data_IF_162753993561
#
_entry.id   IF_162753993561
#
_cell.length_a   1.000
_cell.length_b   1.000
_cell.length_c   1.000
_cell.angle_alpha   90.00
_cell.angle_beta   90.00
_cell.angle_gamma   90.00
#
_symmetry.space_group_name_H-M   'P 1'
#
loop_
_entity.id
_entity.type
_entity.pdbx_description
1 polymer ?
#
# COMPACT_ATOMS: atom_id res chain seq x y z
N UNK A 1 -0.76 -9.24 8.35
CA UNK A 1 -2.24 -9.08 8.69
C UNK A 1 -2.33 -10.10 7.56
N UNK A 2 -2.99 -9.43 6.17
CA UNK A 2 -3.23 -9.99 4.70
C UNK A 2 -2.26 -11.05 4.27
N UNK A 3 -1.39 -11.17 4.81
CA UNK A 3 -0.63 -12.68 4.33
C UNK A 3 -1.53 -13.93 4.97
N UNK A 4 -2.28 -13.61 5.62
CA UNK A 4 -2.75 -15.32 5.97
C UNK A 4 -4.66 -15.48 5.05
N UNK A 5 -4.55 -14.67 4.13
CA UNK A 5 -5.77 -15.13 3.20
C UNK A 5 -4.94 -15.69 2.12
N UNK A 6 -5.89 -16.68 2.15
CA UNK A 6 -5.42 -17.38 0.34
C UNK A 6 -5.80 -17.29 -0.70
N UNK A 7 -4.16 -17.35 -1.36
CA UNK A 7 -4.38 -17.11 -2.80
C UNK A 7 -3.87 -15.39 -2.49
N UNK A 8 -3.29 -15.09 -1.32
CA UNK A 8 -2.72 -13.74 -1.37
C UNK A 8 -1.15 -13.76 -0.86
N UNK A 9 -0.29 -12.72 -1.86
CA UNK A 9 0.79 -12.99 -1.39
C UNK A 9 1.09 -11.14 -0.57
N UNK A 10 2.29 -10.72 0.03
CA UNK A 10 1.66 -9.25 0.02
C UNK A 10 2.40 -9.00 0.80
N UNK A 11 3.53 -7.57 0.42
CA UNK A 11 4.40 -6.93 0.62
C UNK A 11 4.28 -5.43 1.03
N UNK A 12 4.99 -4.47 2.20
CA UNK A 12 4.73 -3.19 2.79
C UNK A 12 6.08 -2.43 2.78
N UNK A 13 6.02 -1.77 2.14
CA UNK A 13 7.13 -0.54 1.86
C UNK A 13 7.03 0.69 1.64
N UNK A 14 8.00 1.66 2.28
CA UNK A 14 7.68 2.83 2.75
C UNK A 14 7.90 3.99 1.16
N UNK A 15 7.52 4.91 0.92
CA UNK A 15 8.06 6.32 0.25
C UNK A 15 8.87 7.05 0.62
N UNK A 16 9.10 7.24 1.54
CA UNK A 16 10.59 8.32 2.68
C UNK A 16 11.38 7.79 2.15
N UNK A 17 12.26 8.63 2.04
CA UNK A 17 13.79 7.98 2.39
C UNK A 17 14.42 7.23 3.32
N UNK A 18 13.77 7.56 4.25
CA UNK A 18 14.27 7.26 5.70
C UNK A 18 13.53 5.65 6.23
N UNK A 19 12.16 5.40 5.09
CA UNK A 19 11.72 4.07 5.27
C UNK A 19 12.60 2.94 5.31
N UNK A 20 12.37 1.94 6.91
CA UNK A 20 13.04 0.84 6.76
C UNK A 20 12.81 0.11 5.53
N UNK A 21 11.59 -0.35 5.03
CA UNK A 21 11.84 -0.99 3.95
C UNK A 21 11.37 0.05 2.75
N UNK A 22 12.53 0.75 2.05
CA UNK A 22 11.89 1.33 0.65
C UNK A 22 10.98 0.96 -0.24
N UNK A 23 10.26 1.82 -0.55
CA UNK A 23 9.19 1.19 -1.94
C UNK A 23 10.24 1.13 -3.27
N UNK A 24 10.89 0.00 -3.54
CA UNK A 24 11.16 0.00 -5.08
C UNK A 24 10.64 -0.51 -6.60
N UNK A 25 11.02 0.14 -7.40
CA UNK A 25 10.53 -0.34 -8.64
C UNK A 25 9.46 -1.65 -8.75
N UNK A 26 10.99 -3.13 -8.49
CA UNK A 26 10.54 -4.18 -8.69
C UNK A 26 9.50 -4.54 -7.68
N UNK A 27 9.30 -4.26 -6.61
CA UNK A 27 8.16 -4.42 -5.60
C UNK A 27 6.86 -3.96 -6.30
N UNK A 28 7.07 -3.11 -6.90
CA UNK A 28 5.78 -1.94 -7.77
C UNK A 28 5.53 -2.38 -9.12
N UNK A 29 6.56 -3.32 -9.82
CA UNK A 29 6.07 -4.13 -11.39
C UNK A 29 5.78 -5.83 -10.16
N UNK A 30 5.85 -6.22 -9.60
CA UNK A 30 5.42 -7.32 -8.66
C UNK A 30 3.93 -6.91 -8.40
N UNK A 31 3.38 -6.20 -7.67
CA UNK A 31 2.43 -6.41 -7.25
C UNK A 31 0.63 -6.13 -8.62
N UNK A 32 -0.23 -6.38 -8.45
CA UNK A 32 -1.32 -6.73 -9.16
C UNK A 32 -2.23 -5.25 -8.68
N UNK A 33 -1.80 -5.43 -7.36
CA UNK A 33 -2.64 -3.97 -6.30
C UNK A 33 -1.76 -3.84 -5.69
N UNK A 34 -1.59 -2.28 -5.50
CA UNK A 34 -0.88 -1.04 -4.49
C UNK A 34 -1.87 -0.71 -3.84
N UNK A 35 -2.16 -0.76 -2.53
CA UNK A 35 -3.07 0.01 -1.48
C UNK A 35 -2.18 1.11 -1.15
N UNK A 36 -2.59 2.69 -1.10
CA UNK A 36 -1.95 3.88 -0.11
C UNK A 36 -2.87 4.49 0.62
N UNK A 37 -1.95 5.01 1.73
CA UNK A 37 -3.15 5.32 3.20
C UNK A 37 -3.71 6.93 2.24
N UNK A 38 -3.23 7.73 2.01
CA UNK A 38 -3.32 8.62 1.25
C UNK A 38 -3.27 9.31 -0.26
N UNK A 39 -3.64 10.52 -0.44
CA UNK A 39 -3.38 10.97 -2.22
C UNK A 39 -2.02 11.55 -2.06
N UNK A 40 -2.11 12.06 -1.01
CA UNK A 40 -0.12 12.58 -1.14
C UNK A 40 0.68 11.44 -1.87
N UNK A 41 0.24 9.73 -0.80
CA UNK A 41 1.15 9.10 -1.33
C UNK A 41 1.04 8.44 -2.37
N UNK A 42 -0.18 8.16 -3.17
CA UNK A 42 -0.77 7.92 -4.33
C UNK A 42 -0.08 8.98 -5.37
N UNK A 43 0.47 10.08 -5.12
CA UNK A 43 0.82 11.09 -5.77
C UNK A 43 2.41 10.92 -6.17
N UNK A 44 3.29 11.02 -5.01
CA UNK A 44 4.34 10.38 -4.70
C UNK A 44 4.74 9.30 -5.42
N UNK A 45 4.28 8.04 -5.08
CA UNK A 45 4.05 6.79 -6.03
C UNK A 45 4.67 6.87 -7.75
N UNK A 46 3.04 7.68 -8.26
CA UNK A 46 3.07 7.71 -9.30
C UNK A 46 4.03 8.96 -10.10
N UNK A 47 4.46 9.71 -9.16
CA UNK A 47 5.71 10.46 -9.88
C UNK A 47 6.96 9.82 -9.66
N UNK A 48 7.28 8.46 -8.65
CA UNK A 48 8.14 8.24 -8.65
C UNK A 48 8.47 7.15 -9.47
N UNK A 49 7.55 6.14 -9.72
CA UNK A 49 7.45 4.76 -10.54
C UNK A 49 6.39 4.81 -12.04
N UNK A 50 6.08 6.25 -12.31
CA UNK A 50 4.87 5.84 -13.07
C UNK A 50 5.31 4.81 -14.72
N UNK A 51 6.86 4.54 -14.93
CA UNK A 51 6.76 3.44 -15.80
C UNK A 51 6.41 2.00 -15.67
N UNK A 52 6.17 1.88 -13.99
CA UNK A 52 6.69 0.31 -13.43
C UNK A 52 4.94 0.52 -12.94
N UNK A 53 4.08 1.31 -13.06
CA UNK A 53 2.17 0.91 -12.42
C UNK A 53 2.00 0.51 -13.89
N UNK A 54 2.00 0.19 -14.91
CA UNK A 54 1.47 -0.46 -15.89
C UNK A 54 0.31 -1.41 -15.63
N UNK A 55 0.97 -2.64 -14.70
CA UNK A 55 0.21 -3.79 -14.74
C UNK A 55 -0.45 -3.45 -13.52
N UNK A 56 -0.13 -2.92 -12.24
CA UNK A 56 -0.78 -2.41 -11.02
C UNK A 56 -1.94 -1.46 -10.66
N UNK A 57 -2.71 -2.03 -10.28
CA UNK A 57 -4.10 -0.86 -9.70
C UNK A 57 -3.70 -0.38 -8.39
N UNK A 58 -3.58 1.25 -8.38
CA UNK A 58 -3.85 2.00 -7.37
C UNK A 58 -4.76 2.43 -6.57
N UNK A 59 -4.76 1.86 -5.32
CA UNK A 59 -5.87 2.19 -4.37
C UNK A 59 -5.56 2.90 -3.21
N UNK A 60 -6.40 4.11 -3.43
CA UNK A 60 -6.24 5.17 -2.23
C UNK A 60 -7.07 4.89 -1.01
N UNK A 61 -6.83 4.37 0.20
CA UNK A 61 -7.71 4.06 1.18
C UNK A 61 -8.50 5.62 1.80
N UNK A 62 -7.77 6.46 1.25
CA UNK A 62 -8.26 7.69 2.23
C UNK A 62 -8.30 7.76 3.86
N UNK A 63 -7.44 7.08 4.35
CA UNK A 63 -6.93 6.59 5.84
C UNK A 63 -5.57 7.82 6.56
N UNK A 64 -5.42 8.37 7.43
CA UNK A 64 -5.07 9.86 7.55
C UNK A 64 -3.97 8.81 8.47
N UNK A 65 -2.57 9.27 8.60
CA UNK A 65 -1.55 8.73 9.22
C UNK A 65 -1.96 9.55 11.05
N UNK A 66 -3.04 9.41 11.49
CA UNK A 66 -2.64 9.55 12.68
C UNK A 66 -3.22 8.89 13.39
N UNK A 67 -2.32 7.31 13.18
CA UNK A 67 -2.47 6.02 13.87
C UNK A 67 -1.07 5.49 14.48
N UNK A 68 -0.86 4.92 15.84
CA UNK A 68 0.17 4.41 16.02
C UNK A 68 0.18 2.78 15.05
N UNK A 69 1.37 2.33 15.04
CA UNK A 69 1.89 1.05 14.57
C UNK A 69 0.86 0.26 14.97
N UNK A 70 0.30 -0.63 14.38
CA UNK A 70 -0.28 -1.91 14.32
C UNK A 70 -2.11 -1.16 15.59
N UNK A 71 -2.22 -0.38 15.55
CA UNK A 71 -3.53 0.62 16.58
C UNK A 71 -4.65 -0.66 15.81
N UNK A 72 -5.56 -0.72 16.62
CA UNK A 72 -6.30 -1.60 16.48
C UNK A 72 -7.56 -0.58 15.86
N UNK A 73 -7.87 0.33 16.10
CA UNK A 73 -8.64 1.22 14.56
C UNK A 73 -8.23 0.86 13.44
N UNK A 74 -7.10 1.04 13.16
CA UNK A 74 -6.36 1.26 12.11
C UNK A 74 -6.21 -0.10 11.19
N UNK A 75 -5.86 -1.51 12.17
CA UNK A 75 -6.15 -2.72 11.52
C UNK A 75 -8.04 -2.58 11.10
N UNK A 76 -8.88 -2.47 11.95
CA UNK A 76 -10.18 -2.08 11.58
C UNK A 76 -10.99 -1.77 10.20
N UNK A 77 -10.31 -0.44 10.26
CA UNK A 77 -10.00 0.84 8.87
C UNK A 77 -9.38 -0.23 7.64
N UNK A 78 -8.23 -0.43 7.87
CA UNK A 78 -8.17 -1.74 6.84
C UNK A 78 -8.77 -2.90 6.05
N UNK A 79 -8.71 -3.49 7.05
CA UNK A 79 -9.82 -4.81 7.19
C UNK A 79 -11.58 -4.36 6.39
N UNK A 80 -11.69 -3.46 6.52
CA UNK A 80 -13.08 -2.80 5.76
C UNK A 80 -12.52 -2.41 4.36
N UNK A 81 -11.59 -1.39 4.28
CA UNK A 81 -11.27 -1.03 3.22
C UNK A 81 -10.47 -1.63 2.36
N UNK A 82 -9.89 -2.49 2.62
CA UNK A 82 -9.25 -3.82 1.67
C UNK A 82 -10.00 -4.98 1.41
N UNK A 83 -10.83 -5.39 2.08
CA UNK A 83 -11.73 -6.36 1.90
C UNK A 83 -11.93 -6.71 0.66
N UNK A 84 -12.77 -5.49 0.22
CA UNK A 84 -13.36 -5.66 -1.13
C UNK A 84 -13.18 -5.77 -2.16
N UNK A 85 -11.40 -5.77 -2.20
CA UNK A 85 -10.68 -5.71 -2.89
C UNK A 85 -9.91 -7.07 -3.70
N UNK A 86 -9.62 -7.66 -2.58
CA UNK A 86 -9.34 -8.81 -2.37
C UNK A 86 -9.65 -10.11 -1.43
#
# INVERSE_FOLDING_TARGET
MFASRPGVETASAGLAPDAEEQCSAELVEWADIIFVMERAHRARLHRRFRAHLRRARVICLDIPDDYAFMQPELVALLEKKVGPYI
#
